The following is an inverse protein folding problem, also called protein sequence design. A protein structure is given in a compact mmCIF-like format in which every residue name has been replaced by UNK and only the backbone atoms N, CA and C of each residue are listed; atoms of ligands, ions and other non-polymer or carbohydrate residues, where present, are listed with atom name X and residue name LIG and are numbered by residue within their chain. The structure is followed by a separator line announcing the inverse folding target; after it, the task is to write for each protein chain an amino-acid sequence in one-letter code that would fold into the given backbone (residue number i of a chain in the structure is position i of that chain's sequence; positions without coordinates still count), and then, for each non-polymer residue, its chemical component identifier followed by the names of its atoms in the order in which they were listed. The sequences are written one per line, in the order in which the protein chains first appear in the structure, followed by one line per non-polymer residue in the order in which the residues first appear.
data_IF_162527540778
#
_entry.id   IF_162527540778
#
_cell.length_a   1.000
_cell.length_b   1.000
_cell.length_c   1.000
_cell.angle_alpha   90.00
_cell.angle_beta   90.00
_cell.angle_gamma   90.00
#
_symmetry.space_group_name_H-M   'P 1'
#
loop_
_entity.id
_entity.type
_entity.pdbx_description
1 polymer ?
#
# COMPACT_ATOMS: atom_id res chain seq x y z
N UNK A 1 3.32 12.50 4.76
CA UNK A 1 5.00 12.12 4.04
C UNK A 1 4.56 12.43 2.86
N UNK A 2 5.83 12.24 2.72
CA UNK A 2 6.79 12.43 1.01
C UNK A 2 6.09 12.19 -0.15
N UNK A 3 5.60 10.81 -0.22
CA UNK A 3 4.75 9.98 -1.24
C UNK A 3 3.50 10.89 -1.72
N UNK A 4 3.02 11.25 -0.17
CA UNK A 4 1.50 12.56 -0.48
C UNK A 4 1.85 13.93 -0.94
N UNK A 5 2.97 14.20 -1.00
CA UNK A 5 3.24 15.38 -2.36
C UNK A 5 4.09 14.99 -3.17
N UNK A 6 4.61 13.99 -3.35
CA UNK A 6 4.87 13.47 -4.68
C UNK A 6 3.46 13.19 -5.74
N UNK A 7 2.62 12.53 -4.95
CA UNK A 7 1.47 12.65 -5.75
C UNK A 7 0.47 13.30 -6.16
N UNK A 8 0.48 14.99 -5.38
CA UNK A 8 -0.04 15.88 -4.97
C UNK A 8 0.85 16.84 -6.56
N UNK A 9 1.93 16.37 -6.75
CA UNK A 9 2.96 17.20 -7.93
C UNK A 9 2.30 16.51 -9.06
N UNK A 10 2.68 15.54 -9.05
CA UNK A 10 2.39 14.55 -10.43
C UNK A 10 1.48 13.83 -10.14
N UNK A 11 0.44 13.25 -9.83
CA UNK A 11 -0.90 12.47 -9.60
C UNK A 11 -0.47 11.34 -9.76
N UNK A 12 -1.31 10.23 -10.33
CA UNK A 12 -0.80 9.09 -10.53
C UNK A 12 -2.13 8.81 -11.97
N UNK A 13 -1.09 7.63 -13.06
CA UNK A 13 -1.63 7.08 -14.28
C UNK A 13 -2.47 6.07 -13.99
N UNK A 14 -2.05 5.11 -12.77
CA UNK A 14 -2.98 4.31 -12.06
C UNK A 14 -4.24 4.52 -11.44
N UNK A 15 -5.38 4.24 -11.87
CA UNK A 15 -6.39 4.46 -11.21
C UNK A 15 -7.74 2.99 -10.31
N UNK A 16 -6.63 1.74 -10.44
CA UNK A 16 -6.46 0.72 -9.48
C UNK A 16 -5.68 0.24 -8.52
N UNK A 17 -5.32 0.95 -8.19
CA UNK A 17 -4.02 0.81 -7.24
C UNK A 17 -4.10 2.14 -6.90
N UNK A 18 -3.54 2.22 -5.29
CA UNK A 18 -3.28 3.66 -4.58
C UNK A 18 -1.87 4.11 -5.16
N UNK A 19 -1.77 5.21 -5.48
CA UNK A 19 -0.63 6.15 -6.14
C UNK A 19 0.54 6.37 -5.09
N UNK A 20 0.27 5.63 -3.63
CA UNK A 20 1.35 5.82 -2.65
C UNK A 20 1.20 4.71 -2.14
N UNK A 21 1.88 4.02 -1.92
CA UNK A 21 2.43 2.44 -1.44
C UNK A 21 2.88 2.46 0.07
N UNK A 22 2.77 1.66 1.05
CA UNK A 22 3.71 1.35 2.48
C UNK A 22 3.81 0.26 2.29
N UNK A 23 5.38 -0.06 2.35
CA UNK A 23 6.23 -1.50 2.97
C UNK A 23 6.25 -1.57 4.35
N UNK A 24 5.72 -1.84 5.11
CA UNK A 24 6.44 -1.70 6.79
C UNK A 24 6.85 -2.52 7.05
N UNK A 25 7.59 -2.66 8.38
CA UNK A 25 7.99 -3.56 8.85
C UNK A 25 7.07 -4.36 10.06
N UNK A 26 7.33 -5.75 10.47
CA UNK A 26 6.28 -6.31 11.53
C UNK A 26 5.99 -5.47 12.65
N UNK A 27 6.93 -4.27 12.93
CA UNK A 27 6.42 -3.39 14.01
C UNK A 27 6.60 -2.15 13.09
N UNK A 28 5.91 -1.21 13.51
CA UNK A 28 5.78 0.14 12.82
C UNK A 28 7.09 0.92 12.72
N UNK A 29 7.26 1.93 12.22
CA UNK A 29 8.53 2.67 12.57
C UNK A 29 8.28 3.95 13.80
N UNK A 30 9.25 4.40 14.21
CA UNK A 30 8.85 5.36 15.43
C UNK A 30 8.49 6.93 14.77
N UNK A 31 6.96 7.03 15.23
CA UNK A 31 5.73 8.11 14.38
C UNK A 31 4.90 7.27 14.15
N UNK A 32 4.61 5.88 13.75
CA UNK A 32 4.36 4.93 13.02
C UNK A 32 3.09 5.67 11.84
N UNK A 33 1.89 5.47 11.93
CA UNK A 33 0.86 6.04 10.58
C UNK A 33 1.33 7.38 10.30
N UNK A 34 1.77 8.39 11.13
CA UNK A 34 1.99 9.98 10.60
C UNK A 34 2.83 10.13 9.74
N UNK A 35 4.35 8.70 9.83
CA UNK A 35 5.36 8.81 8.34
C UNK A 35 4.55 8.76 7.19
N UNK A 36 3.28 8.00 6.87
CA UNK A 36 2.79 8.09 5.77
C UNK A 36 1.37 8.92 5.49
N UNK A 37 1.06 9.90 6.77
CA UNK A 37 -0.22 10.53 6.51
C UNK A 37 0.17 11.87 5.47
N UNK A 38 -0.90 12.04 5.41
CA UNK A 38 -1.18 13.29 4.17
C UNK A 38 -0.94 14.57 4.55
N UNK A 39 -0.47 14.88 5.86
CA UNK A 39 -0.35 16.03 6.32
C UNK A 39 -1.08 16.91 6.55
N UNK A 40 -1.00 17.96 5.27
CA UNK A 40 -1.74 19.47 5.08
C UNK A 40 -2.58 19.11 3.63
N UNK A 41 -2.48 18.06 3.37
CA UNK A 41 -2.72 18.12 1.81
C UNK A 41 -4.32 16.96 1.80
N UNK A 42 -4.92 17.11 1.24
CA UNK A 42 -6.22 16.04 0.55
C UNK A 42 -6.11 14.97 1.47
N UNK A 43 -6.94 14.20 1.93
CA UNK A 43 -6.97 13.11 3.16
C UNK A 43 -7.01 11.28 2.45
N UNK A 44 -7.06 12.10 0.82
CA UNK A 44 -7.12 10.55 -0.43
C UNK A 44 -5.98 10.76 -0.46
N UNK A 45 -4.54 11.02 -0.03
CA UNK A 45 -2.96 11.41 -0.95
C UNK A 45 -2.20 10.90 0.03
N UNK A 46 -2.54 10.33 1.69
CA UNK A 46 -2.29 9.22 2.32
C UNK A 46 -1.46 7.89 1.83
N UNK A 47 -0.61 7.25 2.36
CA UNK A 47 -0.40 6.43 1.70
C UNK A 47 -0.90 4.84 2.22
N UNK A 48 -1.36 3.98 1.35
CA UNK A 48 -1.85 2.61 1.90
C UNK A 48 -1.10 1.68 2.60
N UNK A 49 -0.85 1.42 3.30
CA UNK A 49 0.26 0.29 4.24
C UNK A 49 -0.54 -1.32 3.76
N UNK A 50 0.64 -2.42 3.18
CA UNK A 50 0.36 -3.15 3.19
C UNK A 50 0.96 -3.92 4.04
N UNK A 51 0.32 -5.07 4.46
CA UNK A 51 0.34 -5.73 5.62
C UNK A 51 1.71 -6.71 5.52
N UNK A 52 2.63 -6.54 6.02
CA UNK A 52 4.06 -7.40 6.05
C UNK A 52 4.00 -8.79 6.38
N UNK A 53 2.87 -9.77 7.08
CA UNK A 53 2.28 -10.79 7.18
C UNK A 53 0.86 -10.97 6.70
N UNK A 54 0.96 -12.04 6.38
CA UNK A 54 -0.81 -12.41 6.27
C UNK A 54 -0.99 -11.91 4.60
N UNK A 55 -2.91 -11.79 4.47
CA UNK A 55 -3.03 -11.04 3.36
C UNK A 55 -2.16 -9.62 3.55
N UNK A 56 -1.87 -9.29 2.05
CA UNK A 56 -1.40 -7.67 2.26
C UNK A 56 -2.01 -6.43 2.67
N UNK A 57 -3.87 -7.18 1.87
CA UNK A 57 -4.43 -6.01 2.13
C UNK A 57 -5.97 -6.80 2.99
N UNK A 58 -6.45 -6.51 4.06
CA UNK A 58 -7.14 -7.23 4.51
C UNK A 58 -8.89 -7.01 4.09
N UNK A 59 -9.74 -8.25 4.06
CA UNK A 59 -10.99 -7.98 3.72
C UNK A 59 -11.19 -7.48 1.88
N UNK A 60 -10.09 -7.78 1.21
CA UNK A 60 -9.83 -6.93 -0.15
C UNK A 60 -11.11 -8.37 -1.21
N UNK A 61 -11.40 -8.93 -0.80
CA UNK A 61 -12.35 -10.06 -1.95
C UNK A 61 -13.47 -9.88 -0.65
N UNK A 62 -14.51 -9.48 -1.53
CA UNK A 62 -15.97 -9.92 -0.91
C UNK A 62 -16.37 -11.41 -0.46
N UNK A 63 -16.69 -11.13 0.88
CA UNK A 63 -17.57 -12.93 1.26
C UNK A 63 -17.72 -13.55 0.29
N UNK A 64 -18.15 -14.74 0.53
CA UNK A 64 -18.54 -15.96 0.04
C UNK A 64 -19.83 -15.48 -0.59
N UNK A 65 -20.29 -15.72 -1.62
CA UNK A 65 -22.11 -16.08 -1.79
C UNK A 65 -22.51 -14.01 -1.83
N UNK A 66 -21.29 -13.29 -2.19
CA UNK A 66 -21.51 -11.69 -2.42
C UNK A 66 -20.93 -11.47 -3.61
N UNK A 67 -21.64 -11.17 -4.82
CA UNK A 67 -21.65 -11.25 -6.22
C UNK A 67 -20.96 -10.06 -6.34
N UNK A 68 -19.90 -9.60 -7.20
CA UNK A 68 -19.40 -8.29 -7.65
C UNK A 68 -20.32 -7.18 -7.98
N UNK A 69 -21.31 -7.90 -8.74
CA UNK A 69 -22.32 -7.39 -8.98
C UNK A 69 -23.69 -6.69 -8.03
N UNK A 70 -23.58 -7.07 -7.23
CA UNK A 70 -24.27 -6.88 -5.95
C UNK A 70 -23.35 -5.83 -4.93
N UNK A 71 -22.09 -6.34 -5.00
CA UNK A 71 -20.76 -5.11 -4.28
C UNK A 71 -21.28 -4.05 -5.00
N UNK A 72 -21.16 -3.54 -6.34
CA UNK A 72 -21.48 -2.12 -6.73
C UNK A 72 -22.71 -1.79 -6.91
N UNK A 73 -23.35 -2.53 -6.82
CA UNK A 73 -25.09 -1.83 -6.63
C UNK A 73 -25.00 -1.16 -5.63
N UNK A 74 -24.60 -2.04 -4.48
CA UNK A 74 -24.05 -1.49 -2.92
C UNK A 74 -23.67 -0.44 -2.55
N UNK A 75 -22.11 -0.32 -3.68
CA UNK A 75 -21.41 1.01 -3.60
C UNK A 75 -21.73 2.09 -4.32
N UNK A 76 -22.64 2.23 -5.29
CA UNK A 76 -23.35 3.08 -6.25
C UNK A 76 -24.50 3.58 -4.94
N UNK A 77 -25.62 2.80 -4.13
CA UNK A 77 -26.35 3.30 -3.01
C UNK A 77 -25.48 4.29 -2.33
N UNK A 78 -24.63 3.37 -2.05
CA UNK A 78 -23.08 4.18 -0.50
C UNK A 78 -22.89 5.98 -1.14
N UNK A 79 -22.65 6.00 -2.86
CA UNK A 79 -22.41 7.01 -2.93
C UNK A 79 -23.25 8.12 -3.22
N UNK A 80 -24.26 7.23 -3.80
CA UNK A 80 -25.70 8.41 -3.92
C UNK A 80 -26.22 9.21 -2.27
N UNK A 81 -25.82 7.97 -1.33
CA UNK A 81 -26.16 8.62 0.09
C UNK A 81 -25.71 9.95 0.74
N UNK A 82 -23.73 9.26 0.26
CA UNK A 82 -22.30 10.17 0.99
C UNK A 82 -22.22 11.14 0.01
N UNK A 83 -23.03 11.12 -1.68
CA UNK A 83 -22.77 12.58 -2.08
C UNK A 83 -24.24 13.33 -1.74
N UNK A 84 -25.17 13.45 -1.24
CA UNK A 84 -26.45 14.11 -0.62
C UNK A 84 -26.07 14.92 1.07
N UNK A 85 -25.08 13.75 1.54
CA UNK A 85 -24.47 14.18 2.80
C UNK A 85 -23.49 15.01 3.31
N UNK A 86 -22.90 14.98 1.53
CA UNK A 86 -21.72 15.93 1.79
C UNK A 86 -21.82 17.02 0.92
N UNK A 87 -23.09 17.18 0.51
CA UNK A 87 -24.24 18.54 0.10
C UNK A 87 -24.15 19.17 0.95
N UNK A 88 -24.76 18.35 1.95
CA UNK A 88 -25.23 19.46 3.41
C UNK A 88 -23.97 19.29 4.75
N UNK A 89 -23.34 19.24 4.12
CA UNK A 89 -21.84 18.46 4.47
C UNK A 89 -20.47 19.95 4.07
N UNK A 90 -20.65 21.23 3.61
CA UNK A 90 -19.35 21.29 2.96
C UNK A 90 -18.10 21.55 3.83
N UNK A 91 -16.99 21.48 2.94
CA UNK A 91 -15.40 21.50 3.33
C UNK A 91 -14.95 20.29 4.18
N UNK A 92 -15.73 19.16 4.47
CA UNK A 92 -15.37 17.93 5.32
C UNK A 92 -14.37 16.91 4.47
N UNK A 93 -13.40 17.75 3.56
CA UNK A 93 -12.40 16.39 3.23
C UNK A 93 -12.39 15.27 3.28
N UNK A 94 -12.56 15.01 4.44
CA UNK A 94 -12.64 13.45 5.33
C UNK A 94 -13.23 12.36 4.74
N UNK A 95 -14.83 13.19 3.97
CA UNK A 95 -15.67 12.57 3.34
C UNK A 95 -15.79 12.20 2.61
N UNK A 96 -15.22 12.94 1.56
CA UNK A 96 -14.71 12.61 0.01
C UNK A 96 -13.55 11.88 -0.39
N UNK A 97 -12.62 11.75 0.46
CA UNK A 97 -11.52 11.21 0.82
C UNK A 97 -12.42 9.01 1.42
N UNK A 98 -13.16 8.99 1.99
CA UNK A 98 -13.68 7.93 2.13
C UNK A 98 -14.58 7.21 1.30
N UNK A 99 -15.14 8.30 0.20
CA UNK A 99 -15.93 7.68 -0.78
C UNK A 99 -14.84 7.22 -1.75
N UNK A 100 -13.67 8.04 -2.23
CA UNK A 100 -12.84 7.59 -2.80
C UNK A 100 -12.05 6.27 -2.64
N UNK A 101 -11.65 6.26 -1.56
CA UNK A 101 -11.17 5.02 -1.09
C UNK A 101 -12.35 3.29 -1.06
N UNK A 102 -13.22 3.68 -1.21
CA UNK A 102 -14.58 2.70 -1.56
C UNK A 102 -14.54 2.56 -2.96
N UNK A 103 -14.13 2.89 -3.61
CA UNK A 103 -13.85 3.04 -4.80
C UNK A 103 -12.53 2.33 -5.36
N UNK A 104 -11.72 3.09 -4.97
CA UNK A 104 -10.64 2.15 -4.85
C UNK A 104 -10.28 1.22 -4.23
N UNK A 105 -10.89 0.22 -3.10
CA UNK A 105 -11.04 -0.81 -2.72
C UNK A 105 -11.53 -1.83 -3.68
N UNK A 106 -12.68 -1.24 -4.21
CA UNK A 106 -13.65 -1.99 -5.35
C UNK A 106 -12.54 -2.33 -6.50
N UNK A 107 -12.01 -1.68 -7.41
CA UNK A 107 -11.27 -1.57 -8.33
C UNK A 107 -9.76 -1.94 -7.48
N UNK A 108 -9.61 -2.40 -6.92
CA UNK A 108 -7.72 -3.26 -6.38
C UNK A 108 -8.25 -4.26 -6.13
N UNK A 109 -9.77 -5.02 -5.98
CA UNK A 109 -9.68 -6.38 -5.73
C UNK A 109 -9.28 -7.19 -6.99
N UNK A 110 -9.43 -6.30 -8.65
CA UNK A 110 -9.10 -7.11 -9.66
C UNK A 110 -7.09 -7.31 -9.46
N UNK A 111 -6.90 -6.09 -9.17
CA UNK A 111 -5.14 -6.00 -9.77
C UNK A 111 -4.58 -6.26 -8.40
N UNK A 112 -4.86 -6.22 -7.40
CA UNK A 112 -4.17 -6.56 -6.27
C UNK A 112 -3.62 -7.78 -6.28
N UNK A 113 -4.04 -8.77 -6.40
CA UNK A 113 -3.59 -9.85 -6.37
C UNK A 113 -2.61 -10.49 -7.59
N UNK A 114 -2.84 -9.97 -8.74
CA UNK A 114 -1.96 -9.65 -9.67
C UNK A 114 -0.64 -8.94 -8.93
N UNK A 115 -0.81 -7.79 -9.03
CA UNK A 115 0.20 -6.62 -8.35
C UNK A 115 1.09 -7.47 -7.57
N UNK A 116 0.52 -8.19 -6.75
CA UNK A 116 1.41 -8.88 -5.58
C UNK A 116 1.91 -10.46 -5.65
N UNK A 117 1.51 -11.06 -6.56
CA UNK A 117 1.73 -12.00 -7.36
C UNK A 117 3.65 -12.12 -7.47
N UNK A 118 4.59 -12.99 -6.68
CA UNK A 118 5.70 -13.06 -7.18
C UNK A 118 5.99 -14.79 -7.59
N UNK A 119 5.15 -15.82 -7.75
CA UNK A 119 5.07 -16.75 -8.36
C UNK A 119 5.76 -16.82 -10.04
N UNK A 120 5.16 -16.00 -10.52
CA UNK A 120 5.70 -15.80 -11.33
C UNK A 120 6.99 -14.98 -11.74
N UNK A 121 7.52 -14.99 -10.75
CA UNK A 121 8.73 -14.17 -11.06
C UNK A 121 9.96 -15.37 -11.64
N UNK A 122 11.09 -15.33 -12.42
CA UNK A 122 11.75 -16.36 -12.14
C UNK A 122 12.94 -16.43 -11.16
N UNK A 123 13.34 -17.64 -11.20
CA UNK A 123 14.10 -17.98 -10.21
C UNK A 123 15.48 -17.14 -10.17
N UNK A 124 16.24 -16.43 -10.95
CA UNK A 124 17.04 -15.93 -11.31
C UNK A 124 16.80 -14.42 -10.59
N UNK A 125 15.96 -14.16 -11.12
CA UNK A 125 15.41 -12.46 -10.43
C UNK A 125 14.83 -12.74 -8.80
N UNK A 126 14.03 -14.14 -8.02
CA UNK A 126 14.50 -14.38 -7.21
C UNK A 126 15.74 -14.38 -6.62
N UNK A 127 16.73 -15.09 -6.93
CA UNK A 127 18.11 -15.18 -6.32
C UNK A 127 18.81 -13.32 -6.58
N UNK A 128 18.91 -12.90 -7.24
CA UNK A 128 18.88 -11.18 -7.53
C UNK A 128 18.50 -10.51 -6.37
N UNK A 129 17.00 -10.57 -6.16
CA UNK A 129 16.46 -10.34 -4.77
C UNK A 129 16.82 -10.62 -3.48
N UNK A 130 17.78 -11.30 -3.54
CA UNK A 130 18.30 -12.28 -1.69
C UNK A 130 17.06 -13.63 -1.37
N UNK A 131 16.12 -13.73 -2.25
CA UNK A 131 14.76 -14.25 -1.57
C UNK A 131 15.26 -16.16 -1.02
N UNK A 132 16.22 -15.96 -1.80
CA UNK A 132 16.99 -17.72 -1.23
C UNK A 132 18.00 -17.97 0.26
N UNK A 133 17.87 -16.64 0.41
CA UNK A 133 18.63 -16.46 1.50
C UNK A 133 17.61 -16.30 2.67
N UNK A 134 17.87 -16.45 4.25
CA UNK A 134 16.65 -16.36 5.55
C UNK A 134 16.93 -15.58 5.94
N UNK A 135 18.22 -14.75 5.44
CA UNK A 135 18.68 -13.40 6.31
C UNK A 135 18.04 -12.32 5.11
N UNK A 136 17.96 -12.38 4.04
CA UNK A 136 17.83 -11.51 3.05
C UNK A 136 16.35 -11.22 2.69
N UNK A 137 15.90 -12.65 2.14
CA UNK A 137 14.58 -13.28 1.92
C UNK A 137 13.54 -12.29 2.19
N UNK A 138 13.16 -11.46 3.33
CA UNK A 138 12.46 -10.65 3.97
C UNK A 138 12.44 -9.59 3.21
N UNK A 139 13.44 -8.60 3.39
CA UNK A 139 13.18 -7.61 2.54
C UNK A 139 13.64 -7.51 0.83
N UNK A 140 14.06 -8.40 0.54
CA UNK A 140 14.12 -8.85 -0.53
C UNK A 140 12.95 -9.10 -1.41
N UNK A 141 12.18 -9.59 -0.60
CA UNK A 141 10.50 -9.57 -0.94
C UNK A 141 10.05 -8.53 -1.04
N UNK A 142 10.22 -7.67 0.20
CA UNK A 142 9.60 -6.31 -0.19
C UNK A 142 10.15 -5.20 -1.33
N UNK A 143 11.60 -5.19 -1.93
CA UNK A 143 12.11 -4.91 -2.76
C UNK A 143 11.29 -5.49 -4.22
N UNK A 144 11.19 -6.33 -4.00
CA UNK A 144 10.86 -7.35 -5.59
C UNK A 144 9.38 -6.87 -5.81
N UNK A 145 8.57 -6.57 -5.17
CA UNK A 145 7.29 -6.58 -4.33
C UNK A 145 7.02 -4.87 -5.01
N UNK A 146 7.73 -3.74 -4.36
CA UNK A 146 8.37 -2.64 -4.47
C UNK A 146 8.19 -2.37 -6.54
N UNK A 147 9.21 -3.02 -6.60
CA UNK A 147 9.59 -3.11 -8.30
C UNK A 147 8.34 -3.07 -9.06
N UNK A 148 7.44 -4.22 -8.19
CA UNK A 148 6.24 -4.63 -9.05
C UNK A 148 5.39 -3.75 -9.19
N UNK A 149 4.80 -3.30 -7.88
CA UNK A 149 3.84 -2.19 -7.31
C UNK A 149 4.25 -0.88 -8.43
N UNK A 150 5.76 -0.49 -8.71
CA UNK A 150 6.46 0.38 -9.95
C UNK A 150 5.38 0.11 -11.17
N UNK A 151 5.97 -0.77 -11.57
CA UNK A 151 5.76 -1.50 -12.98
C UNK A 151 4.31 -1.37 -13.33
N UNK A 152 3.06 -1.52 -12.26
CA UNK A 152 1.87 -1.40 -12.54
C UNK A 152 1.64 0.03 -12.31
N UNK A 153 2.31 0.82 -12.06
CA UNK A 153 2.10 2.34 -12.20
C UNK A 153 1.82 3.28 -10.75
N UNK A 154 2.59 2.27 -9.85
CA UNK A 154 2.29 3.05 -8.25
C UNK A 154 3.16 3.83 -8.47
N UNK A 155 2.72 5.07 -8.22
CA UNK A 155 3.39 6.38 -8.56
C UNK A 155 4.58 6.17 -6.93
N UNK A 156 4.56 6.13 -5.81
CA UNK A 156 5.66 6.50 -5.20
C UNK A 156 5.24 5.16 -4.12
N UNK A 157 6.22 4.32 -3.80
CA UNK A 157 6.46 3.22 -2.65
C UNK A 157 7.40 3.31 -1.87
N UNK A 158 6.81 3.46 -0.58
CA UNK A 158 8.18 3.38 0.36
C UNK A 158 7.98 2.10 1.24
N UNK A 159 9.38 1.57 1.47
CA UNK A 159 9.96 0.81 2.20
C UNK A 159 10.09 0.96 3.37
N UNK A 160 10.14 0.35 4.84
CA UNK A 160 10.79 0.47 6.03
C UNK A 160 11.45 -0.80 5.81
N UNK A 161 12.91 -0.61 6.29
CA UNK A 161 14.02 -1.74 6.95
C UNK A 161 14.31 -0.95 8.19
N UNK A 162 14.18 -1.81 9.09
CA UNK A 162 14.46 -1.63 10.83
C UNK A 162 15.65 -1.93 11.10
N UNK A 163 16.03 -1.43 12.51
CA UNK A 163 17.39 -2.45 12.80
C UNK A 163 18.79 -1.42 13.03
N UNK A 164 18.94 -0.16 12.20
CA UNK A 164 19.81 0.22 12.19
C UNK A 164 20.27 1.08 13.03
N UNK A 165 19.62 1.23 14.06
CA UNK A 165 20.22 2.15 15.21
C UNK A 165 20.33 1.30 16.27
N UNK A 166 22.00 0.63 16.11
CA UNK A 166 22.16 -0.14 16.99
C UNK A 166 23.69 0.43 17.78
N UNK A 167 23.50 0.39 18.93
CA UNK A 167 24.39 0.82 19.79
C UNK A 167 26.15 -0.09 20.63
N UNK A 168 25.28 -1.12 20.32
CA UNK A 168 26.37 -2.32 20.62
C UNK A 168 26.33 -3.46 19.14
N UNK A 169 27.56 -3.96 19.25
CA UNK A 169 27.83 -5.14 18.29
C UNK A 169 27.68 -4.46 16.94
N UNK A 170 27.83 -3.56 16.43
CA UNK A 170 27.79 -2.70 15.43
C UNK A 170 28.08 -4.04 14.21
N UNK A 171 28.97 -4.10 13.94
CA UNK A 171 29.57 -5.19 13.37
C UNK A 171 28.12 -6.69 12.78
N UNK A 172 28.34 -7.02 13.73
CA UNK A 172 27.14 -8.26 13.37
C UNK A 172 25.76 -7.04 13.16
N UNK A 173 25.43 -6.57 13.70
CA UNK A 173 24.13 -6.13 13.48
C UNK A 173 23.74 -5.86 12.36
N UNK A 174 24.66 -4.79 11.66
CA UNK A 174 24.73 -3.97 10.28
C UNK A 174 24.94 -5.25 9.61
N UNK A 175 26.06 -6.20 9.44
CA UNK A 175 26.10 -7.23 8.86
C UNK A 175 24.80 -7.79 8.20
N UNK A 176 23.92 -8.35 9.33
CA UNK A 176 22.81 -9.11 9.15
C UNK A 176 21.94 -8.24 8.20
N UNK A 177 21.94 -6.65 8.25
CA UNK A 177 20.92 -5.89 7.69
C UNK A 177 21.43 -5.70 5.80
N UNK A 178 22.52 -5.79 5.45
CA UNK A 178 23.15 -5.64 4.02
C UNK A 178 23.89 -7.05 3.67
N UNK A 179 23.21 -8.25 4.23
CA UNK A 179 23.85 -9.30 3.56
C UNK A 179 22.83 -9.89 2.86
#
# INVERSE_FOLDING_TARGET
GLGAWVNYGLGTENRDLPGFVVLPEASYPQGGAANWGNGYLPARLQGTPLRPKGAPVLDLLPPDGFSRERQRADLDLLARMNAAHAEANPGRDALAARMESYELAYRMQAQVPQALDLAGESEKTKEEYGLGSPVTAAFGRKCLLARKLVEKGVRFVQLYHGSWDSHDFIERAHGNLVA
#
